data_IF_217471695392
#
_entry.id   IF_217471695392
#
_cell.length_a   1.000
_cell.length_b   1.000
_cell.length_c   1.000
_cell.angle_alpha   90.00
_cell.angle_beta   90.00
_cell.angle_gamma   90.00
#
_symmetry.space_group_name_H-M   'P 1'
#
loop_
_entity.id
_entity.type
_entity.pdbx_description
1 polymer ?
#
# COMPACT_ATOMS: atom_id res chain seq x y z
N UNK A 1 -65.62 -15.41 27.25
CA UNK A 1 -66.18 -14.16 26.51
C UNK A 1 -65.57 -12.69 26.70
N UNK A 2 -65.09 -12.07 26.45
CA UNK A 2 -65.12 -11.86 24.73
C UNK A 2 -64.11 -11.46 23.41
N UNK A 3 -64.12 -12.25 22.23
CA UNK A 3 -63.09 -11.83 21.60
C UNK A 3 -63.05 -10.05 20.92
N UNK A 4 -62.26 -9.81 20.96
CA UNK A 4 -62.19 -8.22 20.05
C UNK A 4 -60.90 -8.28 18.76
N UNK A 5 -60.63 -9.68 17.78
CA UNK A 5 -60.60 -8.96 16.46
C UNK A 5 -59.70 -7.69 16.23
N UNK A 6 -58.89 -8.43 15.83
CA UNK A 6 -57.58 -8.49 14.04
C UNK A 6 -57.80 -6.55 13.83
N UNK A 7 -57.01 -5.87 13.85
CA UNK A 7 -56.34 -4.58 12.85
C UNK A 7 -55.23 -4.92 12.20
N UNK A 8 -55.16 -5.74 10.82
CA UNK A 8 -53.81 -5.79 10.33
C UNK A 8 -54.31 -5.04 9.76
N UNK A 9 -52.29 -4.84 8.51
CA UNK A 9 -51.55 -3.88 8.47
C UNK A 9 -51.59 -2.69 7.88
N UNK A 10 -51.16 -1.41 8.06
CA UNK A 10 -50.85 -0.79 7.31
C UNK A 10 -50.18 -0.65 6.30
N UNK A 11 -50.65 -0.57 5.02
CA UNK A 11 -49.74 -0.22 3.70
C UNK A 11 -48.91 0.78 3.41
N UNK A 12 -47.64 0.64 3.78
CA UNK A 12 -46.82 1.42 3.36
C UNK A 12 -46.72 1.63 1.54
N UNK A 13 -47.23 2.41 1.06
CA UNK A 13 -47.27 2.44 -0.97
C UNK A 13 -45.83 2.23 -0.71
N UNK A 14 -45.24 1.70 -1.88
CA UNK A 14 -44.17 1.85 -2.39
C UNK A 14 -44.60 2.60 -4.04
N UNK A 15 -44.46 3.93 -4.22
CA UNK A 15 -44.68 4.21 -5.57
C UNK A 15 -43.97 5.84 -5.35
N UNK A 16 -43.08 5.38 -5.69
CA UNK A 16 -42.03 6.76 -7.07
C UNK A 16 -40.59 6.31 -7.84
N UNK A 17 -40.48 5.29 -7.93
CA UNK A 17 -40.38 4.80 -8.83
C UNK A 17 -40.37 5.65 -10.13
N UNK A 18 -40.06 6.59 -10.51
CA UNK A 18 -40.30 7.74 -12.05
C UNK A 18 -39.25 7.73 -11.92
N UNK A 19 -38.15 7.00 -12.67
CA UNK A 19 -37.07 8.03 -13.15
C UNK A 19 -36.93 8.89 -14.06
N UNK A 20 -36.74 10.05 -13.37
CA UNK A 20 -36.68 11.34 -13.92
C UNK A 20 -34.94 10.90 -14.93
N UNK A 21 -35.07 10.41 -15.52
CA UNK A 21 -33.62 10.22 -16.34
C UNK A 21 -33.58 11.42 -17.20
N UNK A 22 -32.29 12.28 -16.51
CA UNK A 22 -31.40 13.57 -16.69
C UNK A 22 -31.30 13.15 -18.45
N UNK A 23 -31.73 13.97 -18.99
CA UNK A 23 -30.90 13.71 -20.70
C UNK A 23 -29.25 13.87 -20.39
N UNK A 24 -28.07 13.05 -20.29
CA UNK A 24 -27.15 13.25 -20.89
C UNK A 24 -26.84 14.53 -21.69
N UNK A 25 -27.00 15.65 -21.44
CA UNK A 25 -26.33 16.63 -22.38
C UNK A 25 -25.45 17.17 -21.17
N UNK A 26 -24.25 17.12 -21.85
CA UNK A 26 -23.32 17.94 -21.13
C UNK A 26 -23.31 18.63 -19.91
N UNK A 27 -23.01 17.64 -18.92
CA UNK A 27 -22.81 18.34 -17.18
C UNK A 27 -21.51 19.06 -17.60
N UNK A 28 -22.02 20.48 -17.86
CA UNK A 28 -21.09 20.97 -17.53
C UNK A 28 -20.75 21.19 -15.99
N UNK A 29 -18.99 20.14 -15.95
CA UNK A 29 -18.34 20.48 -14.70
C UNK A 29 -18.25 21.76 -14.62
N UNK A 30 -18.58 22.64 -13.05
CA UNK A 30 -18.26 23.83 -12.51
C UNK A 30 -17.23 22.97 -11.70
N UNK A 31 -16.25 23.22 -12.59
CA UNK A 31 -15.04 23.30 -11.99
C UNK A 31 -15.19 24.55 -11.10
N UNK A 32 -15.49 24.33 -9.71
CA UNK A 32 -15.66 25.19 -8.66
C UNK A 32 -13.86 26.09 -8.71
N UNK A 33 -14.22 26.71 -10.00
CA UNK A 33 -12.87 28.11 -9.55
C UNK A 33 -12.76 28.08 -7.82
N UNK A 34 -11.73 27.95 -7.36
CA UNK A 34 -11.74 28.42 -5.80
C UNK A 34 -12.00 29.58 -5.09
N UNK A 35 -13.43 29.83 -4.84
CA UNK A 35 -13.93 30.88 -3.93
C UNK A 35 -12.78 31.01 -3.03
N UNK A 36 -11.86 32.52 -3.68
CA UNK A 36 -11.14 33.22 -2.77
C UNK A 36 -11.58 33.60 -1.12
N UNK A 37 -12.40 32.53 -0.18
CA UNK A 37 -12.68 33.06 1.15
C UNK A 37 -11.77 33.97 1.68
N UNK A 38 -11.18 34.80 1.14
CA UNK A 38 -10.61 36.28 2.34
C UNK A 38 -11.19 36.12 3.60
N UNK A 39 -10.43 35.46 4.60
CA UNK A 39 -10.05 35.79 5.97
C UNK A 39 -11.24 35.18 6.68
N UNK A 40 -10.91 33.98 7.25
CA UNK A 40 -10.54 33.78 9.01
C UNK A 40 -9.18 32.72 9.06
N UNK A 41 -8.42 33.04 10.20
CA UNK A 41 -7.16 32.40 10.16
C UNK A 41 -6.62 31.33 9.25
N UNK A 42 -5.78 31.58 8.58
CA UNK A 42 -4.56 30.73 7.61
C UNK A 42 -4.30 29.59 8.68
N UNK A 43 -4.98 28.38 8.60
CA UNK A 43 -4.76 27.54 9.19
C UNK A 43 -4.16 27.07 8.68
N UNK A 44 -2.59 26.79 9.51
CA UNK A 44 -1.30 26.78 9.75
C UNK A 44 -0.96 25.15 8.48
N UNK A 45 -1.23 24.90 7.09
CA UNK A 45 -1.00 24.24 6.48
C UNK A 45 0.33 24.57 6.10
N UNK A 46 0.90 22.89 7.01
CA UNK A 46 2.12 22.74 7.05
C UNK A 46 3.02 22.72 5.47
N UNK A 47 3.60 23.20 5.63
CA UNK A 47 4.60 23.30 3.77
C UNK A 47 4.54 22.06 3.21
N UNK A 48 4.37 21.97 2.28
CA UNK A 48 4.26 20.78 1.03
C UNK A 48 5.92 19.59 1.45
N UNK A 49 6.04 18.71 1.51
CA UNK A 49 7.18 18.46 1.44
C UNK A 49 7.18 17.35 0.46
N UNK A 50 7.85 17.14 -0.52
CA UNK A 50 8.07 16.26 -1.29
C UNK A 50 8.64 14.58 -0.79
N UNK A 51 9.63 14.79 -0.11
CA UNK A 51 9.66 13.34 0.32
C UNK A 51 8.88 13.21 0.93
N UNK A 52 8.13 13.60 1.64
CA UNK A 52 6.89 12.72 2.63
C UNK A 52 5.71 12.17 1.55
N UNK A 53 5.48 12.66 0.21
CA UNK A 53 4.64 12.35 -0.66
C UNK A 53 5.30 11.59 -2.05
N UNK A 54 5.56 12.79 -3.32
CA UNK A 54 6.16 11.83 -4.25
C UNK A 54 7.03 11.41 -4.46
N UNK A 55 8.51 11.88 -4.14
CA UNK A 55 9.36 10.80 -4.08
C UNK A 55 9.56 9.33 -3.70
N UNK A 56 8.58 9.08 -2.36
CA UNK A 56 8.03 7.81 -1.67
C UNK A 56 7.43 7.13 -2.46
N UNK A 57 6.31 7.34 -3.29
CA UNK A 57 5.82 6.84 -4.14
C UNK A 57 6.42 6.54 -5.31
N UNK A 58 7.17 7.60 -5.51
CA UNK A 58 8.00 7.26 -6.88
C UNK A 58 9.19 6.02 -6.50
N UNK A 59 9.64 6.25 -5.77
CA UNK A 59 10.39 5.02 -5.29
C UNK A 59 9.75 3.50 -4.95
N UNK A 60 8.91 3.46 -5.21
CA UNK A 60 8.18 2.50 -4.56
C UNK A 60 8.07 1.67 -5.76
N UNK A 61 7.14 2.52 -6.60
CA UNK A 61 6.94 2.00 -8.67
C UNK A 61 8.33 1.45 -8.83
N UNK A 62 9.69 2.27 -8.81
CA UNK A 62 10.57 1.95 -9.26
C UNK A 62 11.00 0.99 -8.89
N UNK A 63 10.97 0.87 -7.56
CA UNK A 63 11.41 -0.78 -6.92
C UNK A 63 10.63 -1.99 -7.73
N UNK A 64 9.23 -2.05 -7.79
CA UNK A 64 8.65 -2.65 -8.24
C UNK A 64 8.78 -3.05 -9.67
N UNK A 65 9.06 -2.49 -10.70
CA UNK A 65 8.90 -2.10 -11.70
C UNK A 65 10.68 -2.83 -11.97
N UNK A 66 11.80 -2.70 -11.18
CA UNK A 66 13.18 -2.76 -11.55
C UNK A 66 12.57 -4.48 -11.10
N UNK A 67 11.86 -4.63 -9.64
CA UNK A 67 12.14 -6.59 -9.77
C UNK A 67 11.42 -6.79 -10.64
N UNK A 68 10.29 -6.67 -11.44
CA UNK A 68 10.16 -7.63 -12.64
C UNK A 68 11.49 -8.70 -13.71
N UNK A 69 12.26 -7.33 -13.78
CA UNK A 69 13.11 -8.01 -14.72
C UNK A 69 14.12 -8.81 -13.93
N UNK A 70 14.62 -8.78 -12.45
CA UNK A 70 15.44 -8.86 -11.78
C UNK A 70 14.52 -10.51 -11.74
N UNK A 71 13.75 -10.95 -11.17
CA UNK A 71 13.10 -11.61 -11.11
C UNK A 71 12.60 -12.73 -12.15
N UNK A 72 12.67 -12.39 -13.33
CA UNK A 72 12.27 -12.85 -14.44
C UNK A 72 14.19 -13.29 -15.20
N UNK A 73 15.19 -12.77 -15.10
CA UNK A 73 16.80 -12.87 -15.88
C UNK A 73 17.01 -14.14 -14.66
N UNK A 74 16.55 -14.17 -13.16
CA UNK A 74 16.71 -15.45 -12.66
C UNK A 74 16.61 -16.65 -13.02
N UNK A 75 15.35 -16.50 -13.24
CA UNK A 75 14.79 -17.89 -13.43
C UNK A 75 14.47 -18.04 -14.81
N UNK A 76 15.10 -17.55 -15.86
CA UNK A 76 15.07 -17.71 -17.40
C UNK A 76 16.75 -18.42 -17.67
N UNK A 77 17.78 -17.27 -16.93
CA UNK A 77 18.93 -17.89 -17.17
C UNK A 77 19.98 -18.23 -15.93
N UNK A 78 19.01 -19.24 -15.00
CA UNK A 78 19.63 -19.42 -13.82
C UNK A 78 20.56 -18.03 -12.79
N UNK A 79 21.28 -18.81 -11.80
CA UNK A 79 21.94 -18.09 -10.83
C UNK A 79 23.04 -17.05 -11.44
N UNK A 80 23.03 -15.75 -11.45
CA UNK A 80 24.22 -15.19 -11.40
C UNK A 80 24.48 -14.25 -10.37
N UNK A 81 25.47 -13.94 -10.01
CA UNK A 81 26.00 -13.69 -8.63
C UNK A 81 25.84 -11.82 -8.97
N UNK A 82 25.71 -11.33 -9.92
CA UNK A 82 25.51 -9.73 -10.51
C UNK A 82 24.03 -9.52 -10.01
N UNK A 83 23.21 -10.15 -10.97
CA UNK A 83 21.51 -10.80 -10.66
C UNK A 83 21.40 -10.57 -8.99
N UNK A 84 21.71 -11.70 -8.35
CA UNK A 84 21.52 -12.09 -7.28
C UNK A 84 22.09 -11.01 -5.95
N UNK A 85 23.03 -10.51 -5.97
CA UNK A 85 23.29 -9.12 -5.42
C UNK A 85 22.43 -7.93 -5.35
N UNK A 86 22.01 -7.85 -6.87
CA UNK A 86 21.08 -6.86 -7.14
C UNK A 86 19.74 -7.30 -6.64
N UNK A 87 19.22 -8.57 -6.57
CA UNK A 87 18.27 -9.03 -6.01
C UNK A 87 18.15 -9.42 -4.37
N UNK A 88 19.22 -9.44 -3.77
CA UNK A 88 19.40 -8.92 -2.38
C UNK A 88 19.65 -7.89 -1.98
N UNK A 89 19.15 -6.87 -2.87
CA UNK A 89 18.89 -5.71 -2.32
C UNK A 89 18.01 -4.98 -2.32
N UNK A 90 17.30 -4.76 -4.02
CA UNK A 90 16.04 -4.36 -4.30
C UNK A 90 15.05 -4.98 -3.72
N UNK A 91 14.72 -6.55 -3.38
CA UNK A 91 13.88 -7.08 -2.49
C UNK A 91 13.98 -7.01 -1.18
N UNK A 92 14.65 -6.49 -0.65
CA UNK A 92 14.30 -6.41 0.41
C UNK A 92 13.88 -4.89 1.22
N UNK A 93 14.58 -3.79 0.06
CA UNK A 93 13.94 -2.46 -0.10
C UNK A 93 12.73 -2.16 -0.51
N UNK A 94 12.40 -3.10 -1.33
CA UNK A 94 10.21 -2.88 -2.13
C UNK A 94 10.27 -3.65 -0.96
N UNK A 95 9.99 -4.76 0.14
CA UNK A 95 9.46 -4.90 1.08
C UNK A 95 9.49 -4.34 2.27
N UNK A 96 10.42 -3.53 2.52
CA UNK A 96 10.50 -2.58 3.62
C UNK A 96 9.44 -1.51 3.96
N UNK A 97 9.35 -1.15 2.44
CA UNK A 97 8.75 0.27 1.83
C UNK A 97 7.12 -0.48 2.27
N UNK A 98 7.16 -1.52 1.37
CA UNK A 98 5.37 -2.28 1.27
C UNK A 98 4.91 -2.44 2.91
N UNK A 99 5.84 -2.97 4.49
CA UNK A 99 5.77 -3.46 5.31
C UNK A 99 5.62 -1.66 6.10
N UNK A 100 6.46 -0.87 5.51
CA UNK A 100 5.66 0.47 6.24
C UNK A 100 4.70 1.08 6.19
N UNK A 101 3.95 0.61 4.62
CA UNK A 101 2.51 1.09 4.68
C UNK A 101 1.82 0.15 5.20
N UNK A 102 2.38 -1.09 5.62
CA UNK A 102 0.99 -1.94 6.32
C UNK A 102 1.04 -1.26 7.92
N UNK A 103 2.46 -1.49 8.22
CA UNK A 103 2.32 -0.62 9.85
C UNK A 103 1.84 0.82 9.65
N UNK A 104 1.56 1.74 8.90
CA UNK A 104 0.82 2.80 9.12
C UNK A 104 -0.61 2.68 8.99
N UNK A 105 -1.05 1.93 8.41
CA UNK A 105 -2.47 1.57 8.21
C UNK A 105 -3.07 0.73 9.47
N UNK A 106 -2.10 -0.28 10.05
CA UNK A 106 -2.79 -1.28 10.96
C UNK A 106 -2.02 -0.83 12.05
N UNK A 107 -1.11 -0.36 12.43
CA UNK A 107 -0.52 -0.36 13.68
C UNK A 107 -0.23 1.61 13.63
N UNK A 108 -1.59 2.32 14.03
CA UNK A 108 -1.32 3.80 14.01
C UNK A 108 -0.75 4.22 15.19
N UNK A 109 0.11 4.91 15.31
CA UNK A 109 0.79 5.88 15.92
C UNK A 109 0.28 6.64 17.15
N UNK A 110 -1.21 7.27 16.90
CA UNK A 110 -1.94 8.21 17.74
C UNK A 110 -3.04 7.02 18.67
N UNK A 111 -3.46 5.59 18.19
CA UNK A 111 -4.04 4.94 18.88
C UNK A 111 -2.94 3.81 19.96
N UNK A 112 -2.09 3.30 19.21
CA UNK A 112 -1.04 2.53 19.56
C UNK A 112 0.00 2.96 19.56
N UNK A 113 0.47 3.80 20.23
CA UNK A 113 1.92 4.28 20.43
C UNK A 113 3.28 3.39 20.46
N UNK A 114 2.96 2.49 21.07
CA UNK A 114 4.09 1.30 21.85
C UNK A 114 4.39 0.41 20.64
N UNK A 115 2.99 -0.28 20.36
CA UNK A 115 3.18 -1.05 19.08
C UNK A 115 3.74 -0.37 17.70
N UNK A 116 3.27 0.77 17.28
CA UNK A 116 3.79 1.09 16.05
C UNK A 116 5.10 1.50 16.75
N UNK A 117 5.75 1.56 17.33
CA UNK A 117 7.01 2.09 17.80
C UNK A 117 8.02 0.48 17.56
N UNK A 118 7.25 -0.27 18.55
CA UNK A 118 7.55 -1.85 18.23
C UNK A 118 8.07 -2.55 16.87
N UNK A 119 6.68 -2.45 16.12
CA UNK A 119 6.64 -2.64 14.76
C UNK A 119 7.50 -2.06 14.03
N UNK A 120 7.89 -0.50 13.91
CA UNK A 120 8.73 0.08 13.20
C UNK A 120 10.64 -0.43 13.69
N UNK A 121 10.55 -0.26 14.90
CA UNK A 121 11.50 -1.05 15.22
C UNK A 121 12.29 -2.30 14.86
N UNK A 122 11.23 -3.11 14.67
CA UNK A 122 11.12 -4.84 14.15
C UNK A 122 11.73 -4.91 13.24
N UNK A 123 10.71 -3.86 11.62
CA UNK A 123 11.04 -3.24 10.81
C UNK A 123 12.55 -2.98 10.12
N UNK A 124 13.08 -2.39 11.07
CA UNK A 124 14.10 -1.52 10.61
C UNK A 124 15.32 -3.18 11.06
N UNK A 125 15.33 -3.59 12.16
CA UNK A 125 16.15 -4.66 12.55
C UNK A 125 16.18 -5.62 11.42
N UNK A 126 15.05 -6.18 11.17
CA UNK A 126 15.11 -7.19 10.31
C UNK A 126 15.00 -6.55 8.65
N UNK A 127 14.52 -5.84 8.41
CA UNK A 127 15.63 -5.52 7.33
C UNK A 127 16.92 -5.03 7.26
N UNK A 128 18.14 -4.72 7.98
CA UNK A 128 19.13 -4.29 8.14
C UNK A 128 19.50 -5.95 8.15
N UNK A 129 19.11 -6.86 9.04
CA UNK A 129 19.45 -8.72 9.16
C UNK A 129 19.21 -8.81 7.80
N UNK A 130 18.18 -8.84 7.10
CA UNK A 130 18.23 -9.17 5.81
C UNK A 130 19.02 -9.18 4.74
N UNK A 131 19.31 -7.46 4.68
CA UNK A 131 20.62 -7.19 4.01
C UNK A 131 21.64 -8.02 4.07
N UNK A 132 22.00 -7.78 5.08
CA UNK A 132 23.37 -8.08 5.96
C UNK A 132 23.09 -9.91 5.48
N UNK A 133 22.40 -10.53 5.65
CA UNK A 133 22.41 -12.14 5.33
C UNK A 133 22.74 -11.98 3.90
N UNK A 134 21.63 -11.57 3.19
CA UNK A 134 21.64 -11.71 1.40
C UNK A 134 23.91 -11.24 1.05
N UNK A 135 24.16 -10.19 1.99
CA UNK A 135 25.22 -9.93 1.60
C UNK A 135 26.21 -11.23 2.08
N UNK A 136 26.07 -11.30 2.70
CA UNK A 136 26.39 -12.52 3.42
C UNK A 136 26.29 -13.63 2.11
N UNK A 137 25.29 -14.51 2.20
CA UNK A 137 24.87 -15.33 1.27
C UNK A 137 25.73 -15.14 -0.07
N UNK A 138 25.53 -13.96 -0.56
CA UNK A 138 26.10 -13.45 -2.00
C UNK A 138 27.44 -13.58 -2.00
N UNK A 139 27.83 -13.43 -1.18
CA UNK A 139 29.95 -12.95 -0.96
C UNK A 139 31.01 -14.68 -0.29
N UNK A 140 29.99 -15.15 0.78
CA UNK A 140 30.65 -16.66 1.17
C UNK A 140 30.19 -17.62 1.39
N UNK A 141 28.92 -17.93 0.29
CA UNK A 141 27.95 -19.00 0.31
C UNK A 141 27.91 -18.67 -1.14
N UNK A 142 27.05 -19.74 -1.61
CA UNK A 142 26.40 -20.27 -2.92
C UNK A 142 25.63 -19.31 -3.71
N UNK A 143 25.13 -18.48 -3.06
CA UNK A 143 24.49 -17.39 -3.55
C UNK A 143 22.40 -17.76 -3.00
N UNK A 144 21.65 -16.39 -3.16
CA UNK A 144 20.16 -16.91 -2.74
C UNK A 144 19.74 -17.66 -3.88
N UNK A 145 19.82 -17.47 -5.53
CA UNK A 145 18.88 -18.09 -6.70
C UNK A 145 19.58 -19.95 -6.46
N UNK A 146 20.76 -19.77 -6.20
CA UNK A 146 21.38 -21.17 -6.10
C UNK A 146 20.91 -22.16 -5.13
N UNK A 147 20.73 -21.25 -3.86
CA UNK A 147 20.66 -21.99 -2.69
C UNK A 147 19.01 -22.03 -2.52
N UNK A 148 17.97 -21.27 -2.99
CA UNK A 148 16.55 -21.86 -3.58
C UNK A 148 16.36 -22.70 -4.39
N UNK A 149 17.26 -22.57 -5.46
CA UNK A 149 17.56 -23.97 -6.58
C UNK A 149 17.46 -25.25 -5.91
N UNK A 150 18.41 -25.41 -5.12
CA UNK A 150 18.84 -26.30 -4.06
C UNK A 150 17.77 -26.79 -3.37
N UNK A 151 17.00 -25.93 -2.22
CA UNK A 151 15.93 -26.28 -1.59
C UNK A 151 14.51 -26.80 -2.25
N UNK A 152 14.91 -26.52 -3.75
CA UNK A 152 13.57 -26.99 -4.60
C UNK A 152 13.94 -28.33 -5.22
N UNK A 153 15.11 -28.77 -5.38
CA UNK A 153 15.44 -30.06 -5.96
C UNK A 153 15.66 -30.95 -5.32
N UNK A 154 15.34 -30.61 -3.64
CA UNK A 154 15.50 -31.73 -2.25
C UNK A 154 14.30 -32.36 -2.46
#
# INVERSE_FOLDING_TARGET
>A
MSLRLLAAPGLRTTTRLLARQQPMGLVKIHSSVAQSHTAAASAATHKPDRVHGSYHWNIERAASVALVPLVATQLTYGASPITDTLLGVVLPLHLHIGFDACITDYFNARKSVFLNKLMTGTLWLSTTGVLVGCYQFNTNDIGLTEFISKIWAA
#
